data_IF_969304175476
#
_entry.id   IF_969304175476
#
_cell.length_a   1.000
_cell.length_b   1.000
_cell.length_c   1.000
_cell.angle_alpha   90.00
_cell.angle_beta   90.00
_cell.angle_gamma   90.00
#
_symmetry.space_group_name_H-M   'P 1'
#
loop_
_entity.id
_entity.type
_entity.pdbx_description
1 polymer ?
#
# COMPACT_ATOMS: atom_id res chain seq x y z
N UNK A 1 -3.96 -31.02 -22.26
CA UNK A 1 -4.26 -30.48 -20.75
C UNK A 1 -4.39 -29.31 -21.16
N UNK A 2 -5.90 -28.58 -21.23
CA UNK A 2 -6.06 -27.36 -21.51
C UNK A 2 -6.42 -26.52 -20.26
N UNK A 3 -6.43 -25.09 -20.38
CA UNK A 3 -6.73 -24.26 -19.23
C UNK A 3 -5.53 -23.78 -17.88
N UNK A 4 -4.57 -23.69 -18.18
CA UNK A 4 -3.79 -23.06 -17.21
C UNK A 4 -3.19 -21.53 -16.98
N UNK A 5 -3.90 -21.01 -18.22
CA UNK A 5 -3.87 -19.48 -18.55
C UNK A 5 -5.02 -18.26 -17.91
N UNK A 6 -6.43 -19.15 -18.10
CA UNK A 6 -7.53 -18.04 -17.69
C UNK A 6 -7.15 -17.88 -15.94
N UNK A 7 -7.28 -18.72 -15.54
CA UNK A 7 -7.53 -18.83 -13.85
C UNK A 7 -6.23 -18.46 -13.17
N UNK A 8 -5.14 -17.92 -14.04
CA UNK A 8 -4.03 -17.27 -12.94
C UNK A 8 -3.76 -15.44 -13.62
N UNK A 9 -5.04 -14.87 -14.69
CA UNK A 9 -5.22 -13.76 -14.63
C UNK A 9 -6.12 -13.52 -13.96
N UNK A 10 -7.66 -14.24 -13.56
CA UNK A 10 -8.59 -14.02 -12.62
C UNK A 10 -7.90 -13.80 -11.55
N UNK A 11 -6.59 -14.09 -11.00
CA UNK A 11 -6.06 -14.71 -9.43
C UNK A 11 -5.17 -13.52 -9.08
N UNK A 12 -4.74 -12.64 -10.20
CA UNK A 12 -3.23 -11.62 -10.34
C UNK A 12 -4.72 -10.24 -10.05
N UNK A 13 -5.69 -10.40 -10.86
CA UNK A 13 -6.95 -9.44 -11.15
C UNK A 13 -7.63 -9.04 -9.17
N UNK A 14 -8.13 -10.68 -8.72
CA UNK A 14 -8.33 -10.66 -7.26
C UNK A 14 -7.31 -10.10 -6.69
N UNK A 15 -6.01 -10.54 -6.43
CA UNK A 15 -5.18 -9.84 -5.36
C UNK A 15 -4.99 -8.72 -5.73
N UNK A 16 -5.07 -7.95 -7.19
CA UNK A 16 -4.92 -6.25 -6.74
C UNK A 16 -5.87 -5.99 -6.59
N UNK A 17 -6.75 -6.22 -6.54
CA UNK A 17 -8.34 -5.26 -6.43
C UNK A 17 -8.30 -5.48 -4.33
N UNK A 18 -8.07 -6.98 -4.01
CA UNK A 18 -7.88 -6.49 -2.57
C UNK A 18 -7.17 -6.06 -2.22
N UNK A 19 -6.12 -5.74 -2.55
CA UNK A 19 -4.79 -5.20 -2.39
C UNK A 19 -5.17 -3.81 -2.14
N UNK A 20 -5.98 -3.03 -3.49
CA UNK A 20 -5.85 -2.17 -3.51
C UNK A 20 -7.03 -1.41 -2.22
N UNK A 21 -8.28 -2.41 -1.85
CA UNK A 21 -9.52 -2.30 -1.19
C UNK A 21 -8.87 -2.30 0.26
N UNK A 22 -7.48 -2.76 0.85
CA UNK A 22 -7.04 -2.74 2.02
C UNK A 22 -6.25 -1.75 1.98
N UNK A 23 -5.72 -0.96 1.03
CA UNK A 23 -4.84 0.31 1.12
C UNK A 23 -6.01 1.50 1.12
N UNK A 24 -7.11 1.26 0.82
CA UNK A 24 -8.27 2.37 0.64
C UNK A 24 -8.84 2.77 2.20
N UNK A 25 -9.20 0.75 2.60
CA UNK A 25 -9.74 1.30 3.95
C UNK A 25 -8.67 1.59 4.93
N UNK A 26 -7.17 0.88 4.89
CA UNK A 26 -6.16 1.73 6.07
C UNK A 26 -6.22 3.27 5.99
N UNK A 27 -5.97 3.63 4.98
CA UNK A 27 -6.22 5.32 4.58
C UNK A 27 -7.76 6.17 5.13
N UNK A 28 -8.88 5.12 4.84
CA UNK A 28 -10.12 5.98 5.37
C UNK A 28 -9.67 5.49 7.10
N UNK A 29 -9.51 4.56 7.75
CA UNK A 29 -9.49 4.75 9.08
C UNK A 29 -8.39 5.56 9.53
N UNK A 30 -6.53 5.48 8.92
CA UNK A 30 -6.05 6.67 9.28
C UNK A 30 -6.75 7.94 9.93
N UNK A 31 -7.48 8.62 8.25
CA UNK A 31 -7.84 9.92 8.43
C UNK A 31 -9.01 9.98 9.55
N UNK A 32 -9.98 8.94 9.59
CA UNK A 32 -10.87 8.92 10.94
C UNK A 32 -10.24 8.28 11.80
N UNK A 33 -9.41 8.02 12.31
CA UNK A 33 -8.71 8.31 13.59
C UNK A 33 -7.95 9.44 13.69
N UNK A 34 -7.79 10.34 12.85
CA UNK A 34 -7.13 11.41 13.19
C UNK A 34 -8.26 12.39 13.11
N UNK A 35 -9.15 12.58 12.52
CA UNK A 35 -10.19 13.30 12.80
C UNK A 35 -10.55 13.35 14.45
N UNK A 36 -10.95 12.49 14.92
CA UNK A 36 -11.75 11.65 15.97
C UNK A 36 -10.49 11.94 17.11
N UNK A 37 -8.98 12.06 16.56
CA UNK A 37 -8.12 12.50 17.95
C UNK A 37 -7.77 10.70 18.41
N UNK A 38 -8.02 9.81 17.72
CA UNK A 38 -7.89 8.26 18.80
C UNK A 38 -6.30 8.51 18.70
N UNK A 39 -5.76 7.63 19.95
CA UNK A 39 -4.38 7.75 20.63
C UNK A 39 -3.44 7.05 19.01
N UNK A 40 -4.09 6.13 18.83
CA UNK A 40 -3.79 5.31 17.78
C UNK A 40 -3.43 5.89 15.78
N UNK A 41 -3.83 7.25 16.07
CA UNK A 41 -4.18 8.09 14.68
C UNK A 41 -2.66 8.25 13.95
N UNK A 42 -1.78 8.47 14.64
CA UNK A 42 0.06 8.56 14.05
C UNK A 42 0.36 7.55 13.90
N UNK A 43 0.16 6.57 14.57
CA UNK A 43 1.24 5.11 13.32
C UNK A 43 -0.20 4.52 12.60
N UNK A 44 -1.25 4.61 12.64
CA UNK A 44 -2.25 4.09 11.14
C UNK A 44 -1.65 4.98 9.62
N UNK A 45 -1.53 6.73 10.46
CA UNK A 45 -0.95 7.30 9.55
C UNK A 45 0.03 6.93 8.76
N UNK A 46 1.46 6.46 9.46
CA UNK A 46 2.42 6.18 9.23
C UNK A 46 2.58 4.67 8.31
N UNK A 47 1.61 3.93 8.93
CA UNK A 47 1.09 2.64 8.38
C UNK A 47 0.19 2.52 7.01
N UNK A 48 0.01 3.62 6.40
CA UNK A 48 -1.19 3.71 5.65
C UNK A 48 -0.47 4.46 4.80
N UNK A 49 0.68 5.17 4.92
CA UNK A 49 1.75 5.68 3.87
C UNK A 49 2.59 4.72 3.31
N UNK A 50 3.38 3.62 4.34
CA UNK A 50 3.99 2.74 3.81
C UNK A 50 3.08 1.82 3.31
N UNK A 51 2.25 0.91 3.41
CA UNK A 51 1.38 -0.08 2.82
C UNK A 51 0.87 0.76 1.39
N UNK A 52 0.59 2.01 1.44
CA UNK A 52 -0.60 2.37 0.36
C UNK A 52 0.58 2.93 -0.93
N UNK A 53 1.76 3.30 -0.36
CA UNK A 53 2.94 3.84 -1.56
C UNK A 53 3.61 2.25 -2.22
N UNK A 54 3.84 1.75 -1.09
CA UNK A 54 4.94 0.19 -2.00
C UNK A 54 3.68 -0.37 -2.94
N UNK A 55 2.28 -1.23 -2.15
CA UNK A 55 1.04 -1.22 -2.55
C UNK A 55 0.75 -1.03 -4.05
N UNK A 56 0.96 0.26 -4.25
CA UNK A 56 0.65 1.09 -5.39
C UNK A 56 1.45 0.56 -6.66
N UNK A 57 3.02 0.61 -6.54
CA UNK A 57 4.38 0.45 -7.19
C UNK A 57 3.88 -1.38 -7.06
N UNK A 58 3.80 -2.53 -6.16
CA UNK A 58 3.33 -3.89 -6.96
C UNK A 58 2.68 -4.02 -7.06
N UNK A 59 1.07 -3.37 -7.19
CA UNK A 59 0.21 -3.97 -7.85
C UNK A 59 0.02 -3.77 -9.44
N UNK A 60 0.97 -2.47 -9.52
CA UNK A 60 1.44 -1.80 -11.05
C UNK A 60 2.09 -3.12 -12.25
N UNK A 61 3.02 -2.92 -10.98
CA UNK A 61 3.82 -4.12 -11.41
C UNK A 61 3.61 -5.96 -11.98
N UNK A 62 3.04 -6.28 -10.64
CA UNK A 62 1.78 -7.56 -11.44
C UNK A 62 1.38 -7.34 -12.36
N UNK A 63 0.18 -6.28 -12.49
CA UNK A 63 -1.08 -6.30 -13.61
C UNK A 63 0.09 -6.27 -14.89
N UNK A 64 1.44 -5.04 -14.91
CA UNK A 64 2.36 -5.33 -16.04
C UNK A 64 2.71 -7.09 -16.57
N UNK A 65 3.18 -7.95 -15.73
CA UNK A 65 3.35 -8.92 -15.97
C UNK A 65 2.60 -9.82 -16.84
N UNK A 66 0.66 -10.04 -15.51
CA UNK A 66 -0.32 -9.98 -16.51
C UNK A 66 -0.27 -10.05 -17.99
N UNK A 67 -0.78 -8.64 -18.74
CA UNK A 67 -0.67 -8.20 -19.51
C UNK A 67 1.02 -8.11 -20.30
N UNK A 68 2.11 -8.50 -19.80
CA UNK A 68 2.97 -8.94 -20.66
C UNK A 68 3.43 -7.62 -21.52
N UNK A 69 4.22 -7.63 -22.62
CA UNK A 69 5.23 -7.06 -23.49
C UNK A 69 4.25 -6.30 -23.95
N UNK A 70 2.93 -5.90 -24.20
CA UNK A 70 2.10 -4.86 -24.73
C UNK A 70 1.77 -4.05 -22.78
N UNK A 71 2.27 -4.08 -22.11
CA UNK A 71 2.63 -3.13 -20.89
C UNK A 71 3.75 -2.10 -21.55
N UNK A 72 4.31 -2.41 -21.99
CA UNK A 72 5.41 -1.90 -22.12
C UNK A 72 5.36 -0.48 -23.64
N UNK A 73 4.34 -1.24 -24.11
CA UNK A 73 4.26 -0.38 -25.18
C UNK A 73 3.95 1.37 -24.87
N UNK A 74 4.67 1.80 -25.09
CA UNK A 74 3.95 3.59 -24.87
C UNK A 74 3.18 4.17 -24.96
N UNK A 75 2.07 3.70 -26.06
CA UNK A 75 0.03 4.01 -26.24
C UNK A 75 -0.57 3.51 -24.81
N UNK A 76 0.09 2.63 -24.31
CA UNK A 76 -0.68 2.12 -22.76
C UNK A 76 -0.33 2.73 -21.82
N UNK A 77 -0.99 2.91 -20.57
CA UNK A 77 -0.74 3.74 -19.68
C UNK A 77 0.22 3.25 -18.49
N UNK A 78 0.64 1.68 -18.64
CA UNK A 78 1.56 1.61 -17.78
C UNK A 78 2.69 1.99 -17.50
N UNK A 79 3.54 1.78 -18.37
CA UNK A 79 4.99 2.73 -18.13
C UNK A 79 4.89 4.44 -17.28
N UNK A 80 4.03 5.27 -17.46
CA UNK A 80 3.49 6.34 -17.09
C UNK A 80 3.39 5.65 -15.49
N UNK A 81 2.06 4.78 -15.09
CA UNK A 81 1.40 4.61 -13.78
C UNK A 81 2.59 4.60 -12.93
N UNK A 82 3.54 3.47 -13.94
CA UNK A 82 4.39 3.32 -12.74
C UNK A 82 5.54 4.16 -12.55
N UNK A 83 6.33 4.86 -13.42
CA UNK A 83 6.61 6.09 -12.74
C UNK A 83 6.30 6.75 -12.02
N UNK A 84 4.91 7.28 -11.96
CA UNK A 84 4.11 8.12 -11.16
C UNK A 84 4.06 7.41 -9.30
N UNK A 85 3.98 5.91 -9.57
CA UNK A 85 3.63 5.52 -8.35
C UNK A 85 5.04 5.03 -7.76
N UNK A 86 6.42 5.42 -8.48
CA UNK A 86 7.67 5.02 -7.98
C UNK A 86 8.20 6.41 -7.03
N UNK A 87 7.32 7.46 -7.20
CA UNK A 87 7.50 8.38 -6.19
C UNK A 87 6.84 8.56 -5.30
N UNK A 88 6.03 7.77 -4.81
CA UNK A 88 5.23 7.44 -3.77
C UNK A 88 5.77 6.81 -2.20
N UNK A 89 6.93 5.59 -2.42
CA UNK A 89 7.39 5.09 -1.60
C UNK A 89 8.68 6.21 -0.87
N UNK A 90 8.81 7.10 -1.73
CA UNK A 90 10.23 8.30 -1.97
C UNK A 90 10.02 9.65 -0.80
N UNK A 91 8.77 10.22 -1.51
CA UNK A 91 8.47 11.70 -1.42
C UNK A 91 7.28 11.80 -0.05
N UNK A 92 7.33 12.82 0.81
CA UNK A 92 6.35 13.12 1.90
C UNK A 92 6.94 12.27 2.91
N UNK A 93 8.84 12.24 2.89
CA UNK A 93 9.20 11.34 3.59
C UNK A 93 8.74 9.95 3.47
N UNK A 94 10.68 9.33 3.08
CA UNK A 94 10.96 7.90 2.34
C UNK A 94 10.98 7.20 3.27
N UNK A 95 9.59 5.65 2.85
CA UNK A 95 9.05 5.01 3.83
C UNK A 95 10.76 4.26 4.74
N UNK A 96 11.78 3.72 3.94
CA UNK A 96 13.12 3.67 4.24
C UNK A 96 13.53 4.36 5.36
N UNK A 97 13.71 5.33 5.21
CA UNK A 97 14.61 6.63 5.78
C UNK A 97 13.79 7.27 6.83
N UNK A 98 13.06 7.81 6.91
CA UNK A 98 11.90 8.44 7.68
C UNK A 98 10.39 7.54 7.90
N UNK A 99 9.55 7.15 7.80
CA UNK A 99 8.50 6.45 8.43
C UNK A 99 8.43 5.44 8.48
N UNK A 100 9.60 4.40 8.20
CA UNK A 100 9.73 3.32 9.30
C UNK A 100 10.52 3.10 10.65
N UNK A 101 11.33 4.21 10.56
CA UNK A 101 12.11 4.66 11.66
C UNK A 101 11.30 5.68 12.81
N UNK A 102 10.00 6.09 12.41
CA UNK A 102 9.17 6.65 12.87
C UNK A 102 7.98 5.69 13.75
N UNK A 103 7.50 4.45 13.35
CA UNK A 103 7.16 3.80 13.24
C UNK A 103 8.07 2.88 14.27
N UNK A 104 9.28 2.44 13.86
CA UNK A 104 9.81 2.04 14.92
C UNK A 104 10.53 2.44 16.36
N UNK A 105 10.34 3.96 16.07
CA UNK A 105 9.96 4.65 17.30
C UNK A 105 8.78 4.59 18.33
N UNK A 106 7.95 4.99 18.05
CA UNK A 106 6.78 4.47 18.56
C UNK A 106 6.86 3.27 18.75
N UNK A 107 7.13 2.26 18.35
CA UNK A 107 6.99 0.78 18.78
C UNK A 107 8.19 -0.05 20.11
N UNK A 108 8.86 1.10 20.29
CA UNK A 108 9.49 1.19 20.87
C UNK A 108 9.81 2.08 22.32
N UNK A 109 8.62 2.72 22.22
CA UNK A 109 8.38 3.16 23.75
C UNK A 109 7.56 2.36 24.68
N UNK A 110 8.12 2.49 25.81
CA UNK A 110 7.73 2.21 27.28
C UNK A 110 6.46 1.38 27.54
N UNK A 111 5.24 2.62 26.93
CA UNK A 111 3.95 2.74 26.94
C UNK A 111 3.22 2.15 25.72
N UNK A 112 3.69 1.59 25.15
CA UNK A 112 3.06 1.27 23.59
C UNK A 112 2.37 0.18 23.86
N UNK A 113 1.26 0.25 23.34
CA UNK A 113 -0.28 -0.73 23.65
C UNK A 113 -0.19 -0.87 21.45
N UNK A 114 -0.03 -2.55 21.23
CA UNK A 114 0.00 -2.92 19.95
C UNK A 114 -2.03 -2.70 19.70
N UNK A 115 -2.42 -2.86 20.94
CA UNK A 115 -4.45 -3.22 20.42
C UNK A 115 -4.55 -1.43 20.26
N UNK A 116 -4.02 -0.30 20.50
CA UNK A 116 -4.45 1.34 20.86
C UNK A 116 -5.14 1.86 19.26
N UNK A 117 -3.69 1.09 18.18
CA UNK A 117 -4.34 1.58 16.60
C UNK A 117 -5.61 0.42 16.05
N UNK A 118 -5.97 -0.49 17.10
CA UNK A 118 -7.24 -1.38 16.90
C UNK A 118 -8.58 -0.78 17.36
N UNK A 119 -8.09 0.16 18.25
CA UNK A 119 -9.82 0.69 19.09
C UNK A 119 -9.68 -0.03 20.38
N UNK A 120 -8.29 -0.98 20.64
CA UNK A 120 -8.73 -1.13 22.34
C UNK A 120 -8.41 -0.25 23.33
N UNK A 121 -8.91 -0.40 24.10
CA UNK A 121 -9.25 -0.01 25.49
C UNK A 121 -7.83 -0.59 26.45
#
# INVERSE_FOLDING_TARGET
>A
MPSGGVHSIGYALADAKTTIEAARYLSWRACHALDTQSPGADELAVQAKIFGSEAAVRVITDLMRVVGIDSYDHAAPFGRLLQDALALPIFDGGNMGIRRRQLHAMLMRPDYDPLTACGGA
#
